data_IF_722182375730
#
_entry.id   IF_722182375730
#
_cell.length_a   1.000
_cell.length_b   1.000
_cell.length_c   1.000
_cell.angle_alpha   90.00
_cell.angle_beta   90.00
_cell.angle_gamma   90.00
#
_symmetry.space_group_name_H-M   'P 1'
#
loop_
_entity.id
_entity.type
_entity.pdbx_description
1 polymer ?
#
# COMPACT_ATOMS: atom_id res chain seq x y z
N UNK A 1 -8.59 -35.32 8.99
CA UNK A 1 -7.87 -34.17 8.98
C UNK A 1 -7.79 -32.58 9.17
N UNK A 2 -9.10 -31.72 8.59
CA UNK A 2 -9.07 -30.56 9.34
C UNK A 2 -9.16 -30.39 11.01
N UNK A 3 -9.81 -30.95 11.41
CA UNK A 3 -9.44 -31.09 13.26
C UNK A 3 -8.43 -31.86 13.18
N UNK A 4 -7.51 -32.52 12.75
CA UNK A 4 -5.92 -32.28 13.60
C UNK A 4 -5.05 -31.39 13.40
N UNK A 5 -5.29 -30.86 12.16
CA UNK A 5 -4.63 -29.41 11.87
C UNK A 5 -4.62 -28.73 12.53
N UNK A 6 -5.79 -28.05 13.13
CA UNK A 6 -6.24 -27.29 13.80
C UNK A 6 -5.93 -27.35 15.33
N UNK A 7 -5.78 -28.80 16.07
CA UNK A 7 -5.51 -28.93 16.90
C UNK A 7 -3.96 -29.45 17.25
N UNK A 8 -3.55 -29.43 16.03
CA UNK A 8 -1.98 -29.02 15.94
C UNK A 8 -1.33 -27.83 16.42
N UNK A 9 -1.94 -27.20 15.82
CA UNK A 9 -1.64 -24.99 15.77
C UNK A 9 -1.95 -25.12 16.96
N UNK A 10 -3.52 -25.49 17.42
CA UNK A 10 -3.68 -24.92 19.12
C UNK A 10 -2.86 -25.26 20.05
N UNK A 11 -2.22 -26.22 19.73
CA UNK A 11 -0.89 -27.10 20.57
C UNK A 11 0.27 -26.24 20.54
N UNK A 12 0.77 -25.86 19.63
CA UNK A 12 1.99 -25.03 19.38
C UNK A 12 1.43 -23.69 19.66
N UNK A 13 0.53 -23.07 19.88
CA UNK A 13 0.40 -21.55 20.13
C UNK A 13 -1.00 -21.12 20.61
N UNK A 14 -0.28 -20.74 22.29
CA UNK A 14 -1.43 -21.08 23.44
C UNK A 14 -2.98 -19.69 22.86
N UNK A 15 -2.32 -18.74 21.64
CA UNK A 15 -3.47 -18.09 21.05
C UNK A 15 -4.42 -18.38 20.36
N UNK A 16 -3.79 -19.53 19.48
CA UNK A 16 -5.21 -20.39 18.95
C UNK A 16 -6.25 -20.82 19.76
N UNK A 17 -7.46 -20.45 19.53
CA UNK A 17 -8.63 -21.13 20.12
C UNK A 17 -9.13 -22.28 18.92
N UNK A 18 -9.27 -23.41 19.37
CA UNK A 18 -10.34 -24.21 18.42
C UNK A 18 -11.69 -24.61 19.00
N UNK A 19 -12.87 -24.11 18.30
CA UNK A 19 -13.83 -24.50 18.48
C UNK A 19 -14.11 -25.76 17.54
N UNK A 20 -15.10 -26.88 18.12
CA UNK A 20 -15.22 -27.83 17.67
C UNK A 20 -17.09 -28.25 17.96
N UNK A 21 -17.58 -27.94 17.33
CA UNK A 21 -19.30 -28.28 16.81
C UNK A 21 -19.98 -28.92 15.56
N UNK A 22 -21.15 -29.00 15.70
CA UNK A 22 -21.89 -29.93 14.76
C UNK A 22 -22.01 -28.41 13.87
N UNK A 23 -22.64 -29.51 12.62
CA UNK A 23 -22.50 -28.52 11.42
C UNK A 23 -23.81 -27.51 11.58
N UNK A 24 -23.72 -25.80 11.69
CA UNK A 24 -24.74 -25.52 11.80
C UNK A 24 -24.95 -23.40 11.04
N UNK A 25 -24.15 -24.14 10.05
CA UNK A 25 -23.60 -23.30 9.14
C UNK A 25 -22.49 -21.88 9.73
N UNK A 26 -22.16 -21.40 8.46
CA UNK A 26 -21.52 -19.87 8.70
C UNK A 26 -21.44 -19.31 10.27
N UNK A 27 -22.54 -18.60 9.65
CA UNK A 27 -23.01 -17.61 10.34
C UNK A 27 -22.84 -17.63 12.26
N UNK A 28 -23.44 -19.19 12.66
CA UNK A 28 -22.99 -19.57 14.08
C UNK A 28 -22.04 -20.11 14.12
N UNK A 29 -21.36 -20.04 13.33
CA UNK A 29 -19.83 -20.45 13.84
C UNK A 29 -18.75 -19.22 13.57
N UNK A 30 -19.13 -18.07 12.96
CA UNK A 30 -18.75 -16.71 13.06
C UNK A 30 -19.17 -15.81 14.57
N UNK A 31 -20.31 -16.40 14.74
CA UNK A 31 -20.91 -15.69 15.83
C UNK A 31 -20.62 -16.32 17.40
N UNK A 32 -20.18 -17.44 17.01
CA UNK A 32 -19.30 -18.04 18.19
C UNK A 32 -18.13 -17.73 18.53
N UNK A 33 -17.15 -17.66 17.32
CA UNK A 33 -16.02 -17.10 17.51
C UNK A 33 -15.86 -15.92 17.68
N UNK A 34 -16.88 -14.51 16.94
CA UNK A 34 -17.21 -13.37 17.70
C UNK A 34 -16.89 -13.35 19.37
N UNK A 35 -17.79 -13.99 19.92
CA UNK A 35 -18.71 -14.01 21.25
C UNK A 35 -17.44 -14.70 22.07
N UNK A 36 -16.58 -15.18 21.71
CA UNK A 36 -15.44 -15.72 21.84
C UNK A 36 -13.77 -14.51 21.79
N UNK A 37 -13.67 -14.10 21.23
CA UNK A 37 -12.70 -12.84 20.82
C UNK A 37 -12.79 -12.03 21.64
N UNK A 38 -11.22 -12.03 21.77
CA UNK A 38 -11.11 -10.48 23.54
C UNK A 38 -10.02 -9.62 22.59
N UNK A 39 -10.12 -9.69 21.30
CA UNK A 39 -8.69 -8.60 20.52
C UNK A 39 -9.99 -6.62 20.53
N UNK A 40 -9.01 -5.74 20.38
CA UNK A 40 -9.29 -4.67 20.11
C UNK A 40 -10.04 -4.60 18.72
N UNK A 41 -9.55 -5.12 17.76
CA UNK A 41 -10.33 -5.31 16.82
C UNK A 41 -10.26 -6.79 16.05
N UNK A 42 -11.65 -7.36 14.99
CA UNK A 42 -12.14 -8.02 14.49
C UNK A 42 -11.83 -8.15 13.26
N UNK A 43 -10.49 -9.52 12.79
CA UNK A 43 -10.59 -9.89 11.35
C UNK A 43 -11.02 -11.21 10.79
N UNK A 44 -11.86 -11.33 9.93
CA UNK A 44 -12.40 -12.03 9.78
C UNK A 44 -11.03 -12.98 8.25
N UNK A 45 -10.81 -14.30 7.88
CA UNK A 45 -10.23 -15.27 7.46
C UNK A 45 -10.91 -15.84 6.94
N UNK A 46 -11.66 -16.17 5.88
CA UNK A 46 -11.99 -17.35 4.98
C UNK A 46 -10.91 -18.58 5.06
N UNK A 47 -11.06 -19.79 5.27
CA UNK A 47 -10.41 -21.05 5.25
C UNK A 47 -9.79 -21.70 3.88
N UNK A 48 -10.33 -21.12 2.99
CA UNK A 48 -9.67 -21.71 1.21
C UNK A 48 -8.92 -20.59 0.53
N UNK A 49 -8.57 -18.79 1.30
CA UNK A 49 -8.28 -17.66 1.13
C UNK A 49 -6.75 -17.63 1.84
N UNK A 50 -6.25 -16.49 1.37
CA UNK A 50 -4.55 -16.35 2.63
C UNK A 50 -4.68 -14.85 1.85
N UNK A 51 -3.48 -14.45 3.25
CA UNK A 51 -3.55 -12.88 3.24
C UNK A 51 -1.89 -12.29 3.28
N UNK A 52 -1.92 -11.26 2.66
CA UNK A 52 -0.37 -11.29 2.83
C UNK A 52 0.20 -11.05 4.05
N UNK A 53 2.08 -11.69 4.12
CA UNK A 53 2.23 -11.85 5.78
C UNK A 53 2.26 -10.38 6.40
N UNK A 54 1.97 -9.23 6.78
CA UNK A 54 2.02 -7.89 6.74
C UNK A 54 0.38 -7.66 6.56
N UNK A 55 -0.77 -8.17 6.34
CA UNK A 55 -2.60 -7.50 6.20
C UNK A 55 -2.55 -7.13 7.66
N UNK A 56 -2.71 -8.28 8.20
CA UNK A 56 -2.68 -7.28 9.94
C UNK A 56 -2.41 -6.36 10.43
N UNK A 57 -0.96 -6.15 10.73
CA UNK A 57 -0.21 -5.41 10.84
C UNK A 57 -0.83 -3.95 10.13
N UNK A 58 -0.69 -3.94 9.04
CA UNK A 58 -1.47 -3.29 7.91
C UNK A 58 -2.57 -2.55 8.53
N UNK A 59 -3.74 -3.41 8.41
CA UNK A 59 -5.05 -2.82 9.08
C UNK A 59 -5.08 -2.11 10.32
N UNK A 60 -4.50 -2.95 11.41
CA UNK A 60 -4.43 -2.39 12.81
C UNK A 60 -3.73 -0.96 12.90
N UNK A 61 -2.41 -0.96 11.88
CA UNK A 61 -1.73 0.44 12.05
C UNK A 61 -2.38 1.87 11.73
N UNK A 62 -3.61 1.04 10.16
CA UNK A 62 -4.04 1.88 9.89
C UNK A 62 -5.44 2.56 11.13
N UNK A 63 -6.03 1.37 11.44
CA UNK A 63 -7.08 1.42 12.40
C UNK A 63 -6.77 2.47 13.68
N UNK A 64 -5.37 2.06 14.03
CA UNK A 64 -4.82 2.93 15.42
C UNK A 64 -4.34 4.77 14.89
N UNK A 65 -3.77 4.76 13.31
CA UNK A 65 -3.19 5.92 13.63
C UNK A 65 -4.42 6.63 12.76
N UNK A 66 -5.40 6.48 12.11
CA UNK A 66 -6.83 7.10 11.69
C UNK A 66 -7.70 7.14 12.90
N UNK A 67 -7.95 6.33 13.88
CA UNK A 67 -9.03 5.93 14.63
C UNK A 67 -10.53 5.51 14.60
N UNK A 68 -9.66 4.84 13.29
CA UNK A 68 -10.78 4.11 12.17
C UNK A 68 -11.54 2.85 13.53
N UNK A 69 -12.96 3.05 13.05
CA UNK A 69 -14.28 1.96 13.27
C UNK A 69 -13.90 1.06 12.29
N UNK A 70 -13.55 1.17 11.57
CA UNK A 70 -13.93 0.49 10.26
C UNK A 70 -12.54 0.49 8.92
N UNK A 71 -11.59 -0.18 8.89
CA UNK A 71 -10.41 -0.20 8.04
C UNK A 71 -10.87 -1.52 6.55
N UNK A 72 -11.06 -0.44 5.58
CA UNK A 72 -11.51 -1.88 4.95
C UNK A 72 -10.19 -1.52 3.62
N UNK A 73 -9.79 -2.85 3.06
CA UNK A 73 -8.72 -3.06 2.23
C UNK A 73 -9.06 -3.41 0.87
N UNK A 74 -8.07 -3.19 0.15
CA UNK A 74 -8.42 -3.89 -1.50
C UNK A 74 -7.87 -5.14 -1.23
N UNK A 75 -8.06 -6.16 -2.39
CA UNK A 75 -8.05 -7.51 -2.66
C UNK A 75 -7.54 -8.14 -3.84
N UNK A 76 -7.21 -8.90 -4.10
CA UNK A 76 -6.79 -9.53 -5.27
C UNK A 76 -7.66 -10.79 -5.15
N UNK A 77 -8.67 -10.81 -6.93
CA UNK A 77 -9.35 -11.96 -7.12
C UNK A 77 -8.42 -13.02 -7.44
N UNK A 78 -8.36 -14.16 -7.34
CA UNK A 78 -7.74 -15.11 -7.61
C UNK A 78 -8.29 -16.60 -8.62
N UNK A 79 -7.82 -16.76 -10.13
CA UNK A 79 -9.14 -17.47 -10.83
C UNK A 79 -7.71 -18.33 -11.43
N UNK A 80 -7.72 -19.74 -11.03
CA UNK A 80 -6.56 -20.42 -11.37
C UNK A 80 -5.44 -19.93 -11.24
N UNK A 81 -3.76 -19.62 -12.43
CA UNK A 81 -3.16 -18.91 -12.31
C UNK A 81 -3.04 -17.14 -12.43
N UNK A 82 -4.65 -17.17 -12.34
CA UNK A 82 -4.38 -15.14 -12.53
C UNK A 82 -4.83 -14.73 -11.48
N UNK A 83 -4.42 -13.49 -11.26
CA UNK A 83 -4.95 -12.48 -10.19
C UNK A 83 -5.31 -11.44 -11.09
N UNK A 84 -6.30 -10.55 -10.64
CA UNK A 84 -6.50 -8.74 -10.32
C UNK A 84 -6.81 -8.42 -9.61
N UNK A 85 -6.46 -7.06 -9.25
CA UNK A 85 -6.23 -6.09 -8.55
C UNK A 85 -8.00 -5.81 -8.43
N UNK A 86 -8.73 -5.46 -7.09
CA UNK A 86 -9.96 -4.93 -6.92
C UNK A 86 -10.08 -4.08 -5.76
N UNK A 87 -9.97 -2.83 -6.16
CA UNK A 87 -10.58 -1.77 -5.05
C UNK A 87 -11.53 -0.82 -5.79
N UNK A 88 -12.57 -0.17 -4.78
CA UNK A 88 -13.48 0.86 -5.20
C UNK A 88 -13.03 2.02 -4.70
N UNK A 89 -13.10 2.29 -3.56
CA UNK A 89 -13.08 3.43 -2.83
C UNK A 89 -11.75 4.56 -3.31
N UNK A 90 -11.67 5.35 -3.86
CA UNK A 90 -10.80 6.53 -4.53
C UNK A 90 -10.24 7.64 -3.16
N UNK A 91 -11.12 7.82 -2.02
CA UNK A 91 -11.19 8.51 -1.13
C UNK A 91 -10.15 7.99 0.01
N UNK A 92 -8.76 9.58 -0.34
CA UNK A 92 -7.64 9.89 0.57
C UNK A 92 -8.19 9.66 1.53
N UNK A 93 -7.55 9.28 2.93
CA UNK A 93 -7.85 9.84 4.57
C UNK A 93 -9.03 9.45 5.11
N UNK A 94 -9.66 9.69 6.00
CA UNK A 94 -10.76 9.48 6.65
C UNK A 94 -11.99 9.86 6.29
N UNK A 95 -12.65 9.02 5.74
CA UNK A 95 -14.10 9.07 5.57
C UNK A 95 -15.22 9.22 7.10
N UNK A 96 -16.31 9.94 7.14
CA UNK A 96 -17.01 9.81 7.67
C UNK A 96 -18.55 8.75 7.25
N UNK A 97 -19.59 8.61 7.91
CA UNK A 97 -20.30 7.79 8.09
C UNK A 97 -21.09 8.05 6.25
N UNK A 98 -21.49 9.19 5.96
CA UNK A 98 -21.88 9.68 5.06
C UNK A 98 -21.44 9.46 3.85
N UNK A 99 -20.19 10.21 3.93
CA UNK A 99 -18.84 9.85 2.86
C UNK A 99 -18.87 8.22 2.45
N UNK A 100 -18.69 7.13 3.47
CA UNK A 100 -18.88 5.89 2.99
C UNK A 100 -19.67 5.10 2.89
N UNK A 101 -20.97 5.61 2.95
CA UNK A 101 -22.05 5.13 2.42
C UNK A 101 -22.44 5.66 1.20
N UNK A 102 -22.39 7.37 1.07
CA UNK A 102 -22.21 7.43 -0.53
C UNK A 102 -21.06 6.33 -1.45
N UNK A 103 -19.95 6.08 -1.63
CA UNK A 103 -19.37 4.97 -1.82
C UNK A 103 -20.32 4.14 -1.91
N UNK A 104 -20.43 3.46 -0.80
CA UNK A 104 -21.26 2.29 -1.60
C UNK A 104 -22.76 2.30 -2.15
N UNK A 105 -23.53 3.58 -2.33
CA UNK A 105 -24.28 3.51 -3.17
C UNK A 105 -24.12 3.87 -4.61
N UNK A 106 -22.86 4.12 -4.98
CA UNK A 106 -22.77 4.23 -6.21
C UNK A 106 -22.54 2.97 -6.67
N UNK A 107 -22.03 1.82 -6.24
CA UNK A 107 -22.18 0.55 -6.68
C UNK A 107 -22.90 -0.39 -5.43
N UNK A 108 -24.27 -0.21 -5.57
CA UNK A 108 -24.57 -0.90 -4.63
C UNK A 108 -24.94 -2.52 -4.34
N UNK A 109 -24.42 -3.40 -5.38
CA UNK A 109 -24.12 -4.84 -5.47
C UNK A 109 -23.00 -5.08 -5.26
N UNK A 110 -21.93 -4.23 -5.33
CA UNK A 110 -20.39 -4.69 -5.40
C UNK A 110 -20.15 -6.01 -4.16
N UNK A 111 -19.59 -6.59 -4.88
CA UNK A 111 -18.56 -7.20 -3.51
C UNK A 111 -17.66 -7.00 -2.66
N UNK A 112 -16.94 -6.04 -3.05
CA UNK A 112 -16.28 -5.16 -2.36
C UNK A 112 -16.51 -4.89 -1.20
N UNK A 113 -17.93 -4.54 -0.92
CA UNK A 113 -18.62 -3.97 0.66
C UNK A 113 -19.25 -4.66 1.43
N UNK A 114 -19.43 -6.35 0.44
CA UNK A 114 -20.00 -7.24 0.99
C UNK A 114 -19.72 -8.09 1.81
N UNK A 115 -18.52 -8.39 1.67
CA UNK A 115 -17.29 -9.26 2.17
C UNK A 115 -16.45 -8.65 3.77
N UNK A 116 -16.51 -9.69 4.51
CA UNK A 116 -16.12 -9.78 5.80
C UNK A 116 -14.59 -9.53 5.53
N UNK A 117 -14.04 -10.48 4.90
CA UNK A 117 -12.31 -10.77 5.06
C UNK A 117 -11.58 -9.24 4.27
N UNK A 118 -12.00 -8.67 3.85
CA UNK A 118 -11.15 -7.09 3.69
C UNK A 118 -11.27 -6.20 4.38
N UNK A 119 -12.06 -6.66 5.67
CA UNK A 119 -12.20 -5.43 6.67
C UNK A 119 -11.45 -5.87 8.39
N UNK A 120 -11.28 -4.53 8.54
CA UNK A 120 -10.94 -4.85 10.04
C UNK A 120 -11.82 -3.80 10.90
N UNK A 121 -12.68 -4.32 11.93
CA UNK A 121 -13.71 -4.11 12.78
C UNK A 121 -13.58 -3.67 14.05
N UNK A 122 -13.46 -2.75 14.30
CA UNK A 122 -13.59 -2.24 16.33
C UNK A 122 -14.30 -3.15 16.70
N UNK A 123 -13.75 -4.13 17.75
CA UNK A 123 -14.80 -4.69 18.56
C UNK A 123 -15.77 -4.54 19.27
N UNK A 124 -15.02 -3.17 19.95
CA UNK A 124 -16.37 -2.82 21.09
C UNK A 124 -17.52 -2.05 20.28
N UNK A 125 -17.89 -2.00 19.39
CA UNK A 125 -18.76 -1.31 18.51
C UNK A 125 -19.73 -2.67 17.95
N UNK A 126 -19.24 -4.17 17.67
CA UNK A 126 -20.53 -5.58 17.49
C UNK A 126 -20.34 -5.62 19.24
N UNK A 127 -19.67 -5.50 20.36
CA UNK A 127 -20.24 -6.15 21.76
C UNK A 127 -21.71 -5.24 22.39
N UNK A 128 -20.65 -3.71 21.71
CA UNK A 128 -21.61 -2.48 22.57
C UNK A 128 -23.56 -2.75 22.40
N UNK A 129 -23.16 -3.52 20.30
CA UNK A 129 -24.94 -2.82 19.72
C UNK A 129 -25.29 -4.71 19.94
N UNK A 130 -24.53 -5.84 20.45
CA UNK A 130 -24.82 -6.93 19.82
C UNK A 130 -25.15 -7.36 18.76
N UNK A 131 -24.40 -6.96 17.88
CA UNK A 131 -24.25 -6.99 16.46
C UNK A 131 -23.73 -8.81 16.21
N UNK A 132 -24.50 -9.66 15.67
CA UNK A 132 -24.62 -10.67 14.95
C UNK A 132 -25.17 -11.10 13.68
N UNK A 133 -24.29 -12.16 13.24
CA UNK A 133 -25.00 -12.78 11.76
C UNK A 133 -26.64 -13.55 11.77
N UNK A 134 -27.24 -13.16 11.10
CA UNK A 134 -28.36 -14.15 11.09
C UNK A 134 -28.01 -15.61 11.06
N UNK A 135 -28.57 -16.56 11.53
CA UNK A 135 -28.14 -17.79 11.69
C UNK A 135 -29.13 -18.65 10.26
N UNK A 136 -30.40 -17.77 9.97
CA UNK A 136 -31.80 -18.27 9.18
C UNK A 136 -31.79 -17.73 7.73
N UNK A 137 -30.31 -16.91 7.59
CA UNK A 137 -29.84 -16.32 6.44
C UNK A 137 -28.85 -17.03 5.52
N UNK A 138 -28.85 -17.71 4.67
CA UNK A 138 -27.48 -18.91 4.41
C UNK A 138 -26.44 -17.75 3.28
N UNK A 139 -26.91 -17.01 2.67
CA UNK A 139 -26.70 -16.00 1.78
C UNK A 139 -26.46 -14.65 1.72
N UNK A 140 -25.50 -13.79 1.29
CA UNK A 140 -25.12 -12.54 2.14
C UNK A 140 -25.43 -12.26 3.18
N UNK A 141 -25.51 -13.23 4.08
CA UNK A 141 -25.15 -12.52 5.80
C UNK A 141 -24.23 -12.03 6.40
N UNK A 142 -23.05 -11.71 5.06
CA UNK A 142 -21.69 -10.97 5.81
C UNK A 142 -22.25 -9.66 5.07
N UNK A 143 -23.06 -9.28 4.18
CA UNK A 143 -23.46 -7.70 3.36
C UNK A 143 -24.08 -7.13 5.08
N UNK A 144 -25.62 -8.49 5.58
CA UNK A 144 -26.33 -7.74 6.03
C UNK A 144 -25.54 -7.18 7.40
N UNK A 145 -24.33 -8.17 7.85
CA UNK A 145 -23.83 -7.89 9.00
C UNK A 145 -22.68 -6.30 8.94
N UNK A 146 -22.34 -6.50 7.71
CA UNK A 146 -21.62 -5.06 7.47
C UNK A 146 -23.00 -3.96 7.24
N UNK A 147 -23.69 -3.82 6.65
CA UNK A 147 -24.84 -2.72 6.86
C UNK A 147 -25.22 -2.50 8.70
N UNK A 148 -25.27 -3.27 9.17
CA UNK A 148 -25.81 -3.34 10.76
C UNK A 148 -24.64 -2.99 11.19
N UNK A 149 -23.50 -3.17 11.43
CA UNK A 149 -22.32 -2.40 11.51
C UNK A 149 -21.67 -0.86 11.48
N UNK A 150 -21.73 -0.80 10.02
CA UNK A 150 -22.05 0.76 9.58
C UNK A 150 -22.68 1.71 9.99
N UNK A 151 -24.29 1.14 10.66
CA UNK A 151 -24.87 2.09 11.27
C UNK A 151 -24.21 2.48 12.45
N UNK A 152 -23.50 2.03 13.22
CA UNK A 152 -23.06 2.39 14.23
C UNK A 152 -21.44 3.02 14.07
N UNK A 153 -21.03 2.91 13.09
CA UNK A 153 -19.73 3.17 12.95
C UNK A 153 -19.80 4.24 12.77
N UNK A 154 -18.42 5.91 12.40
CA UNK A 154 -18.43 6.80 12.38
C UNK A 154 -17.31 7.02 11.99
N UNK A 155 -16.42 6.56 11.78
CA UNK A 155 -15.16 6.56 11.30
C UNK A 155 -14.39 5.49 10.18
N UNK A 156 -14.28 5.99 8.86
CA UNK A 156 -13.78 4.78 8.06
C UNK A 156 -12.49 5.00 7.38
N UNK A 157 -11.80 4.08 6.98
CA UNK A 157 -10.71 4.10 6.21
C UNK A 157 -10.61 3.11 5.06
N UNK A 158 -10.43 3.71 3.63
CA UNK A 158 -9.64 3.25 3.22
C UNK A 158 -8.42 2.65 3.30
N UNK A 159 -7.71 1.29 2.96
CA UNK A 159 -6.43 0.68 2.85
C UNK A 159 -6.62 0.46 1.21
N UNK A 160 -5.84 1.30 0.46
CA UNK A 160 -5.59 0.92 -0.90
C UNK A 160 -4.48 0.05 -1.20
N UNK A 161 -4.19 -1.19 -0.23
CA UNK A 161 -3.07 -2.27 -0.48
C UNK A 161 -4.00 -3.54 -0.52
N UNK A 162 -3.76 -4.25 -1.34
CA UNK A 162 -4.59 -5.30 -1.65
C UNK A 162 -3.22 -6.68 -0.44
N UNK A 163 -4.29 -6.95 0.47
CA UNK A 163 -4.45 -7.67 1.73
C UNK A 163 -4.48 -8.96 1.51
N UNK A 164 -5.21 -9.37 0.67
CA UNK A 164 -5.90 -10.61 1.12
C UNK A 164 -5.65 -11.25 -0.39
N UNK A 165 -5.95 -12.43 -0.67
CA UNK A 165 -6.12 -13.09 -1.75
C UNK A 165 -7.48 -13.91 -2.07
N UNK A 166 -8.46 -13.80 -2.85
CA UNK A 166 -9.57 -14.31 -2.92
C UNK A 166 -9.51 -15.08 -3.72
N UNK A 167 -9.53 -16.58 -3.73
CA UNK A 167 -9.79 -17.27 -4.40
C UNK A 167 -11.01 -18.05 -4.80
N UNK A 168 -10.96 -18.43 -6.23
CA UNK A 168 -12.32 -18.74 -6.90
C UNK A 168 -11.95 -20.09 -6.78
N UNK A 169 -12.75 -21.26 -6.16
CA UNK A 169 -12.30 -22.71 -6.29
C UNK A 169 -13.97 -23.12 -6.99
N UNK A 170 -13.81 -24.37 -7.94
CA UNK A 170 -15.00 -24.77 -8.59
C UNK A 170 -16.09 -25.52 -7.07
N UNK A 171 -16.92 -25.23 -7.18
CA UNK A 171 -17.90 -25.88 -6.04
C UNK A 171 -17.95 -25.13 -4.50
N UNK A 172 -17.65 -23.78 -4.91
CA UNK A 172 -17.90 -23.04 -3.79
C UNK A 172 -19.29 -22.84 -3.35
N UNK A 173 -19.54 -22.46 -2.58
CA UNK A 173 -21.18 -22.32 -2.05
C UNK A 173 -21.74 -21.21 -2.95
N UNK A 174 -21.01 -20.42 -3.49
CA UNK A 174 -21.33 -19.21 -4.32
C UNK A 174 -21.56 -19.47 -5.65
N UNK A 175 -21.00 -20.97 -6.33
CA UNK A 175 -21.10 -21.57 -7.41
C UNK A 175 -22.06 -22.54 -7.35
N UNK A 176 -23.29 -23.12 -6.34
CA UNK A 176 -23.92 -24.22 -6.40
C UNK A 176 -25.22 -23.45 -6.47
N UNK A 177 -25.68 -23.82 -8.17
CA UNK A 177 -26.92 -23.17 -8.42
C UNK A 177 -27.97 -23.66 -7.35
N UNK A 178 -28.81 -22.25 -7.32
CA UNK A 178 -30.17 -21.90 -6.40
C UNK A 178 -31.27 -22.21 -7.44
N UNK A 179 -32.00 -22.33 -6.78
CA UNK A 179 -33.29 -22.54 -7.34
C UNK A 179 -33.69 -20.71 -7.67
N UNK A 180 -34.42 -20.73 -9.21
CA UNK A 180 -34.12 -18.82 -9.42
C UNK A 180 -35.20 -18.58 -8.47
N UNK A 181 -36.32 -19.18 -8.12
CA UNK A 181 -37.21 -18.14 -7.09
C UNK A 181 -36.62 -18.00 -5.70
N UNK A 182 -36.03 -18.70 -5.49
CA UNK A 182 -35.42 -19.25 -4.43
C UNK A 182 -34.22 -17.85 -4.26
N UNK A 183 -34.04 -17.84 -5.32
CA UNK A 183 -32.59 -16.34 -5.38
C UNK A 183 -32.97 -14.97 -5.53
N UNK A 184 -33.98 -15.17 -6.18
CA UNK A 184 -35.29 -13.81 -6.04
C UNK A 184 -35.33 -12.95 -4.72
N UNK A 185 -36.48 -14.20 -4.24
CA UNK A 185 -36.78 -14.00 -2.65
C UNK A 185 -35.68 -13.81 -2.09
N UNK A 186 -34.57 -13.86 -2.25
CA UNK A 186 -33.53 -14.08 -1.46
C UNK A 186 -32.85 -12.03 -1.85
N UNK A 187 -32.42 -11.92 -2.68
CA UNK A 187 -32.35 -10.41 -3.48
C UNK A 187 -33.33 -9.91 -2.76
N UNK A 188 -34.64 -10.04 -2.85
CA UNK A 188 -35.80 -8.79 -2.61
C UNK A 188 -35.26 -8.98 -1.28
N UNK A 189 -35.13 -9.70 -0.01
CA UNK A 189 -35.02 -9.35 1.32
C UNK A 189 -33.14 -8.64 1.69
N UNK A 190 -32.46 -9.16 0.71
CA UNK A 190 -31.57 -8.37 0.95
C UNK A 190 -31.46 -6.87 0.44
N UNK A 191 -32.26 -6.53 -0.55
CA UNK A 191 -32.54 -5.53 -1.02
C UNK A 191 -33.72 -4.71 0.45
N UNK A 192 -34.74 -5.36 1.05
CA UNK A 192 -35.14 -5.01 2.09
C UNK A 192 -33.90 -3.91 3.25
N UNK A 193 -33.47 -5.09 3.39
CA UNK A 193 -32.52 -4.52 4.89
C UNK A 193 -31.61 -3.14 3.95
N UNK A 194 -31.04 -3.04 2.96
CA UNK A 194 -30.21 -2.36 2.10
C UNK A 194 -30.99 -0.68 1.97
N UNK A 195 -32.65 -1.09 1.74
CA UNK A 195 -33.39 0.28 1.87
C UNK A 195 -33.58 0.50 2.75
N UNK A 196 -33.77 -0.06 4.13
CA UNK A 196 -34.17 0.71 5.69
C UNK A 196 -32.86 0.69 5.90
N UNK A 197 -31.50 0.55 5.84
CA UNK A 197 -30.34 0.72 6.38
C UNK A 197 -29.97 2.31 5.84
N UNK A 198 -30.18 2.25 4.29
CA UNK A 198 -30.22 3.65 3.89
C UNK A 198 -31.37 5.27 4.34
N UNK A 199 -32.61 4.28 4.59
CA UNK A 199 -33.73 4.91 5.52
C UNK A 199 -33.30 5.83 7.00
N UNK A 200 -32.24 4.79 7.27
CA UNK A 200 -31.84 4.85 8.41
C UNK A 200 -30.53 5.97 9.18
N UNK A 201 -29.63 5.71 8.13
CA UNK A 201 -28.79 6.66 7.82
C UNK A 201 -28.25 8.22 7.27
N UNK A 202 -29.06 8.70 6.22
CA UNK A 202 -29.54 9.35 5.39
C UNK A 202 -30.74 10.17 6.21
N UNK A 203 -30.84 11.19 6.52
CA UNK A 203 -31.80 12.06 6.57
C UNK A 203 -32.87 11.71 5.67
N UNK A 204 -34.32 12.53 5.36
CA UNK A 204 -35.16 12.25 4.73
C UNK A 204 -35.18 12.83 3.50
N UNK A 205 -34.45 14.19 3.74
CA UNK A 205 -34.57 14.76 2.06
C UNK A 205 -33.18 14.19 1.55
N UNK A 206 -32.08 13.85 2.13
CA UNK A 206 -31.21 13.32 1.61
C UNK A 206 -31.54 11.65 0.76
N UNK A 207 -31.95 11.50 1.94
CA UNK A 207 -33.13 9.67 1.30
C UNK A 207 -33.49 10.23 0.33
N UNK A 208 -34.91 10.65 0.14
CA UNK A 208 -35.60 10.98 -1.03
C UNK A 208 -34.98 11.06 -2.45
N UNK A 209 -33.94 12.22 -2.08
CA UNK A 209 -33.15 12.83 -3.38
C UNK A 209 -32.25 11.36 -3.57
N UNK A 210 -31.81 10.60 -2.87
CA UNK A 210 -30.94 9.50 -3.62
C UNK A 210 -31.84 8.11 -3.78
N UNK A 211 -33.28 8.39 -3.73
CA UNK A 211 -34.11 7.13 -3.85
C UNK A 211 -33.56 6.10 -4.83
N UNK A 212 -33.93 7.05 -5.90
CA UNK A 212 -33.85 5.88 -7.19
C UNK A 212 -31.85 5.49 -7.21
N UNK A 213 -31.04 5.94 -6.69
CA UNK A 213 -29.84 5.28 -6.32
C UNK A 213 -29.66 3.72 -5.50
N UNK A 214 -30.81 4.18 -4.82
CA UNK A 214 -30.71 2.86 -3.80
C UNK A 214 -31.71 2.10 -4.36
N UNK A 215 -32.48 2.07 -5.51
CA UNK A 215 -33.32 1.25 -5.82
C UNK A 215 -32.33 0.71 -7.24
N UNK A 216 -31.62 1.42 -7.51
CA UNK A 216 -30.63 0.47 -8.57
C UNK A 216 -30.13 -0.71 -7.82
N UNK A 217 -29.47 -0.87 -6.80
CA UNK A 217 -29.48 -2.45 -5.78
C UNK A 217 -30.06 -3.49 -6.76
N UNK A 218 -31.48 -3.14 -7.20
CA UNK A 218 -31.96 -4.33 -7.30
C UNK A 218 -32.01 -4.23 -9.57
N UNK A 219 -31.31 -3.62 -9.56
CA UNK A 219 -31.32 -3.58 -11.30
C UNK A 219 -29.91 -4.48 -11.37
N UNK A 220 -28.70 -3.55 -10.50
CA UNK A 220 -27.31 -4.10 -10.19
C UNK A 220 -27.55 -6.00 -9.45
N UNK A 221 -28.27 -6.02 -8.53
CA UNK A 221 -28.05 -7.48 -8.22
C UNK A 221 -28.74 -8.16 -8.80
N UNK A 222 -29.63 -7.83 -10.39
CA UNK A 222 -30.25 -8.66 -11.00
C UNK A 222 -29.33 -9.43 -12.30
N UNK A 223 -28.30 -7.87 -12.43
CA UNK A 223 -26.93 -8.35 -13.20
C UNK A 223 -25.96 -8.64 -12.96
N UNK A 224 -25.79 -9.07 -11.54
CA UNK A 224 -24.96 -9.42 -11.09
C UNK A 224 -24.75 -11.03 -11.07
N UNK A 225 -24.41 -10.93 -12.42
CA UNK A 225 -24.14 -12.64 -12.79
C UNK A 225 -23.15 -13.23 -12.01
N UNK A 226 -23.34 -14.03 -10.87
CA UNK A 226 -22.43 -14.54 -10.20
C UNK A 226 -21.20 -15.39 -11.06
N UNK A 227 -21.01 -15.14 -12.31
CA UNK A 227 -20.30 -15.54 -12.89
C UNK A 227 -18.88 -14.66 -13.23
N UNK A 228 -17.93 -15.08 -12.50
CA UNK A 228 -16.71 -14.01 -12.64
C UNK A 228 -15.93 -14.57 -14.16
N UNK A 229 -15.96 -13.41 -14.95
CA UNK A 229 -15.37 -13.15 -16.28
C UNK A 229 -14.60 -13.94 -16.41
N UNK A 230 -14.49 -15.04 -17.46
CA UNK A 230 -13.54 -16.29 -17.60
C UNK A 230 -11.96 -15.29 -17.46
N UNK A 231 -11.82 -14.41 -18.45
CA UNK A 231 -10.70 -13.43 -18.43
C UNK A 231 -11.22 -12.20 -17.65
N UNK A 232 -10.36 -11.78 -16.36
CA UNK A 232 -10.29 -11.03 -15.67
C UNK A 232 -9.48 -9.65 -16.49
N UNK A 233 -10.28 -8.19 -16.55
CA UNK A 233 -9.58 -6.77 -17.21
C UNK A 233 -8.59 -7.10 -16.08
N UNK A 234 -7.04 -6.54 -16.81
CA UNK A 234 -6.20 -5.94 -16.09
C UNK A 234 -5.01 -7.14 -15.23
N UNK A 235 -5.56 -8.56 -15.36
CA UNK A 235 -4.80 -9.45 -15.09
C UNK A 235 -3.90 -10.08 -15.14
N UNK A 236 -2.93 -10.47 -14.39
CA UNK A 236 -1.67 -10.97 -14.33
C UNK A 236 -1.77 -12.30 -14.29
N UNK A 237 -0.34 -12.73 -14.15
CA UNK A 237 0.00 -14.09 -13.72
C UNK A 237 -0.14 -14.50 -11.88
N UNK A 238 -0.16 -14.90 -11.74
CA UNK A 238 -0.27 -15.20 -10.14
C UNK A 238 1.30 -15.38 -9.38
N UNK A 239 1.61 -14.65 -8.97
CA UNK A 239 3.36 -14.79 -8.44
C UNK A 239 4.21 -13.34 -8.95
N UNK A 240 3.39 -13.01 -9.65
CA UNK A 240 4.12 -11.69 -10.15
C UNK A 240 4.03 -10.09 -9.60
N UNK A 241 2.79 -10.57 -8.64
CA UNK A 241 2.38 -9.38 -7.73
C UNK A 241 3.54 -9.30 -6.15
N UNK A 242 4.05 -10.63 -6.10
CA UNK A 242 4.62 -11.15 -5.24
C UNK A 242 6.48 -10.42 -5.79
N UNK A 243 6.85 -10.17 -7.04
CA UNK A 243 8.02 -9.66 -7.43
C UNK A 243 8.23 -8.22 -6.65
N UNK A 244 6.92 -6.89 -6.81
CA UNK A 244 7.09 -6.13 -6.66
C UNK A 244 7.33 -5.80 -4.83
N UNK A 245 6.26 -7.32 -4.16
CA UNK A 245 5.96 -7.33 -2.66
C UNK A 245 7.17 -7.81 -2.15
N UNK A 246 7.83 -8.88 -2.77
CA UNK A 246 8.82 -9.22 -1.98
C UNK A 246 10.00 -8.43 -1.88
N UNK A 247 9.85 -7.74 -2.56
CA UNK A 247 11.02 -6.23 -2.52
C UNK A 247 10.75 -5.35 -1.32
N UNK A 248 9.46 -4.96 -1.16
CA UNK A 248 9.42 -4.26 0.39
C UNK A 248 9.63 -5.04 1.19
N UNK A 249 8.74 -6.56 0.77
CA UNK A 249 8.42 -7.01 2.34
C UNK A 249 10.26 -8.00 2.91
N UNK A 250 10.72 -7.70 2.07
CA UNK A 250 12.52 -8.27 2.39
C UNK A 250 13.19 -6.99 3.34
N UNK A 251 13.07 -6.08 2.78
CA UNK A 251 13.16 -4.41 3.03
C UNK A 251 12.57 -3.94 4.35
N UNK A 252 11.42 -4.48 4.59
CA UNK A 252 10.50 -3.90 5.65
C UNK A 252 10.29 -2.30 5.53
N UNK A 253 10.71 -1.48 4.59
CA UNK A 253 9.57 -0.11 4.50
C UNK A 253 9.96 0.10 3.01
N UNK A 254 11.34 -0.74 2.34
CA UNK A 254 10.56 -0.13 0.50
C UNK A 254 12.19 0.75 0.26
N UNK A 255 13.01 0.32 -0.87
CA UNK A 255 14.17 0.97 -1.35
C UNK A 255 13.81 2.65 -1.22
N UNK A 256 12.88 3.25 -1.06
CA UNK A 256 13.24 4.62 -1.11
C UNK A 256 13.08 5.13 0.12
N UNK A 257 12.46 4.37 1.32
CA UNK A 257 13.08 4.28 2.36
C UNK A 257 13.83 4.38 3.16
N UNK A 258 15.05 3.42 2.61
CA UNK A 258 16.54 3.28 2.53
C UNK A 258 17.22 4.50 1.83
N UNK A 259 16.89 4.70 1.10
CA UNK A 259 17.25 5.98 0.31
C UNK A 259 17.42 7.24 0.85
N UNK A 260 15.94 7.32 1.03
CA UNK A 260 15.84 8.29 2.08
C UNK A 260 16.85 8.44 3.31
N UNK A 261 16.64 6.96 4.17
CA UNK A 261 17.83 7.39 5.44
C UNK A 261 19.26 7.18 4.92
N UNK A 262 19.64 6.98 3.94
CA UNK A 262 21.25 6.71 3.61
C UNK A 262 21.56 8.36 3.47
N UNK A 263 20.19 9.17 2.11
CA UNK A 263 20.29 10.52 2.34
C UNK A 263 20.19 11.03 3.17
N UNK A 264 19.51 10.78 4.41
CA UNK A 264 19.18 11.61 5.57
C UNK A 264 20.41 11.79 6.58
N UNK A 265 21.10 10.33 7.11
CA UNK A 265 22.38 10.16 7.22
C UNK A 265 23.28 10.79 6.79
N UNK A 266 23.74 10.73 5.30
CA UNK A 266 24.88 11.32 4.46
C UNK A 266 24.50 13.05 4.57
N UNK A 267 23.45 13.96 4.88
CA UNK A 267 23.04 14.91 4.96
C UNK A 267 23.86 15.68 6.40
N UNK A 268 23.84 14.66 7.44
CA UNK A 268 24.11 14.82 8.61
C UNK A 268 25.65 14.70 9.03
N UNK A 269 26.18 13.45 7.84
CA UNK A 269 28.32 14.44 8.28
C UNK A 269 28.21 15.63 7.12
N UNK A 270 27.65 16.04 6.32
CA UNK A 270 27.59 17.06 5.36
C UNK A 270 27.11 18.24 6.09
N UNK A 271 26.65 18.17 7.29
CA UNK A 271 26.46 19.21 8.27
C UNK A 271 27.27 20.62 8.53
N UNK A 272 28.16 19.88 8.56
CA UNK A 272 29.70 20.69 9.39
C UNK A 272 30.46 20.86 8.07
N UNK A 273 30.49 20.12 7.20
CA UNK A 273 31.25 21.09 6.06
C UNK A 273 30.55 22.04 5.51
N UNK A 274 29.13 22.24 5.63
CA UNK A 274 28.52 22.85 4.83
C UNK A 274 28.36 23.97 5.89
N UNK A 275 28.71 24.35 7.22
CA UNK A 275 28.68 25.40 8.33
C UNK A 275 30.29 25.99 7.98
N UNK A 276 31.05 25.15 8.12
CA UNK A 276 32.42 25.51 7.83
C UNK A 276 32.89 26.49 6.33
N UNK A 277 32.49 26.28 4.94
CA UNK A 277 32.49 26.65 4.33
C UNK A 277 31.54 27.54 3.48
N UNK A 278 30.72 27.63 4.50
CA UNK A 278 29.11 28.46 4.10
C UNK A 278 28.79 28.09 2.68
N UNK A 279 28.51 26.65 2.92
CA UNK A 279 28.27 26.19 1.37
C UNK A 279 26.54 25.37 1.84
N UNK A 280 25.61 25.89 0.93
CA UNK A 280 24.21 25.04 0.98
C UNK A 280 24.74 23.63 0.61
N UNK A 281 23.86 22.51 0.92
CA UNK A 281 23.87 21.50 0.63
C UNK A 281 23.63 21.26 -0.85
N UNK A 282 22.87 21.72 -1.59
CA UNK A 282 22.89 21.37 -3.38
C UNK A 282 24.20 22.22 -3.44
N UNK A 283 25.14 23.15 -3.28
CA UNK A 283 26.89 23.83 -3.69
C UNK A 283 27.47 22.32 -3.49
N UNK A 284 27.63 21.70 -1.83
CA UNK A 284 28.15 20.89 -1.56
C UNK A 284 27.83 19.84 -2.46
N UNK A 285 26.95 19.20 -3.31
CA UNK A 285 26.40 17.93 -3.58
C UNK A 285 27.01 18.11 -5.44
N UNK A 286 27.03 19.56 -5.42
CA UNK A 286 27.57 20.17 -7.16
C UNK A 286 29.28 19.63 -7.13
N UNK A 287 29.98 20.39 -6.08
CA UNK A 287 30.90 20.11 -5.57
C UNK A 287 31.67 18.49 -5.09
N UNK A 288 30.92 17.80 -4.48
CA UNK A 288 31.14 16.60 -4.69
C UNK A 288 31.16 15.56 -5.97
N UNK A 289 30.47 16.14 -6.51
CA UNK A 289 30.32 15.39 -7.84
C UNK A 289 31.40 15.66 -8.40
N UNK A 290 31.72 17.12 -9.01
CA UNK A 290 32.63 17.23 -9.32
C UNK A 290 34.57 16.81 -9.39
N UNK A 291 34.32 16.84 -7.71
CA UNK A 291 35.55 16.01 -7.41
C UNK A 291 35.58 14.88 -7.88
N UNK A 292 34.56 13.12 -7.39
CA UNK A 292 34.64 12.71 -8.21
C UNK A 292 35.10 12.47 -9.30
N UNK A 293 34.66 12.82 -10.67
CA UNK A 293 34.74 12.43 -11.86
C UNK A 293 35.68 13.11 -12.41
N UNK A 294 36.98 13.93 -11.34
CA UNK A 294 37.83 15.01 -11.61
C UNK A 294 38.47 15.58 -13.28
N UNK A 295 37.02 15.23 -14.14
CA UNK A 295 37.22 15.93 -15.20
C UNK A 295 36.10 17.07 -15.68
N UNK A 296 36.32 17.56 -16.67
CA UNK A 296 35.02 18.96 -16.94
C UNK A 296 34.06 18.45 -17.15
N UNK A 297 32.61 19.17 -16.57
CA UNK A 297 31.60 18.31 -16.72
C UNK A 297 30.62 19.24 -17.37
N UNK A 298 30.12 18.87 -18.32
CA UNK A 298 28.56 19.70 -18.92
C UNK A 298 28.05 20.27 -17.72
N UNK A 299 26.42 21.40 -18.10
CA UNK A 299 25.60 21.74 -17.68
C UNK A 299 24.54 21.02 -17.78
N UNK A 300 24.33 20.07 -18.58
CA UNK A 300 23.55 18.81 -19.12
C UNK A 300 23.83 17.93 -17.80
N UNK A 301 24.55 17.48 -17.89
CA UNK A 301 25.43 15.99 -16.89
C UNK A 301 25.04 16.37 -15.41
N UNK A 302 25.37 17.88 -14.76
CA UNK A 302 24.70 18.60 -13.65
C UNK A 302 23.64 18.85 -13.63
N UNK A 303 22.52 18.81 -14.27
CA UNK A 303 21.52 19.03 -14.03
C UNK A 303 20.99 17.55 -13.54
N UNK A 304 21.47 16.68 -14.77
CA UNK A 304 20.59 15.52 -15.13
C UNK A 304 21.45 14.66 -14.07
N UNK A 305 22.56 14.58 -13.00
CA UNK A 305 22.79 14.33 -11.73
C UNK A 305 21.89 14.90 -10.18
N UNK A 306 21.63 16.27 -10.41
CA UNK A 306 21.15 16.57 -9.51
C UNK A 306 19.64 17.17 -9.13
N UNK A 307 19.46 16.61 -10.48
CA UNK A 307 18.10 16.48 -10.74
C UNK A 307 17.20 18.07 -10.31
N UNK A 308 18.23 19.17 -10.31
CA UNK A 308 17.97 20.59 -10.61
C UNK A 308 17.47 21.28 -12.00
N UNK A 309 16.60 21.94 -11.98
CA UNK A 309 15.89 22.98 -12.78
C UNK A 309 17.17 23.56 -13.44
N UNK A 310 17.18 24.73 -14.28
CA UNK A 310 18.04 25.47 -15.10
C UNK A 310 18.01 26.18 -14.42
N UNK A 311 17.34 27.23 -13.58
CA UNK A 311 17.33 28.04 -13.44
C UNK A 311 18.00 28.13 -11.73
N UNK A 312 17.80 27.10 -11.35
CA UNK A 312 18.13 26.84 -9.50
C UNK A 312 19.83 26.36 -9.90
N UNK A 313 20.40 25.58 -10.41
CA UNK A 313 21.56 24.98 -11.38
C UNK A 313 22.34 26.11 -11.23
N UNK A 314 22.11 27.30 -12.30
CA UNK A 314 22.22 28.07 -12.42
C UNK A 314 23.11 29.39 -11.23
N UNK A 315 21.49 29.65 -10.65
CA UNK A 315 22.28 30.06 -9.24
C UNK A 315 23.23 29.74 -8.56
N UNK A 316 23.49 28.08 -7.98
CA UNK A 316 24.34 27.54 -7.14
C UNK A 316 25.80 27.71 -7.79
N UNK A 317 25.81 27.12 -9.53
CA UNK A 317 27.24 27.67 -9.84
C UNK A 317 27.83 28.82 -9.97
N UNK A 318 27.09 30.40 -9.99
CA UNK A 318 26.93 31.72 -9.44
C UNK A 318 27.76 31.46 -8.76
N UNK A 319 27.31 31.49 -7.72
CA UNK A 319 27.93 31.18 -6.36
C UNK A 319 29.07 30.35 -5.38
N UNK A 320 29.39 29.03 -6.33
CA UNK A 320 30.51 28.51 -6.63
C UNK A 320 31.54 29.26 -7.26
N UNK A 321 31.03 29.87 -8.42
CA UNK A 321 32.04 30.68 -9.36
C UNK A 321 32.75 32.10 -7.97
N UNK A 322 31.73 32.65 -7.96
CA UNK A 322 31.88 33.67 -7.05
C UNK A 322 32.88 33.20 -5.48
N UNK A 323 32.58 32.77 -5.08
CA UNK A 323 33.76 31.64 -3.60
C UNK A 323 35.16 31.09 -4.40
N UNK A 324 35.27 31.13 -5.92
CA UNK A 324 36.54 30.61 -6.17
C UNK A 324 36.65 29.14 -6.49
N UNK A 325 35.48 28.93 -6.25
CA UNK A 325 35.80 26.78 -6.14
C UNK A 325 35.71 26.37 -7.90
N UNK A 326 34.90 26.71 -8.51
CA UNK A 326 34.67 26.10 -9.74
C UNK A 326 34.65 27.36 -11.00
N UNK A 327 34.91 27.19 -12.46
CA UNK A 327 35.33 27.63 -13.30
C UNK A 327 34.25 27.46 -14.58
N UNK A 328 33.57 28.84 -14.93
CA UNK A 328 33.18 28.17 -16.28
C UNK A 328 33.19 28.58 -17.22
N UNK A 329 33.21 27.35 -18.18
CA UNK A 329 33.88 28.17 -19.41
C UNK A 329 32.99 27.38 -20.59
N UNK A 330 32.18 28.75 -21.62
CA UNK A 330 31.25 28.69 -22.38
C UNK A 330 32.46 28.40 -23.84
N UNK A 331 31.94 27.06 -24.76
CA UNK A 331 32.28 27.31 -25.95
C UNK A 331 31.25 27.09 -26.78
N UNK A 332 31.83 27.73 -28.05
CA UNK A 332 30.11 27.81 -29.01
C UNK A 332 31.31 26.64 -30.01
N UNK A 333 29.83 25.72 -30.44
CA UNK A 333 30.13 24.19 -31.48
C UNK A 333 30.25 25.15 -32.61
N UNK A 334 31.19 24.91 -34.03
CA UNK A 334 30.95 25.66 -35.18
C UNK A 334 29.85 25.48 -36.03
N UNK A 335 29.78 24.37 -35.91
CA UNK A 335 28.26 23.48 -36.56
C UNK A 335 27.25 23.49 -36.65
N UNK A 336 26.80 24.28 -34.41
CA UNK A 336 25.41 23.92 -34.35
C UNK A 336 24.68 24.93 -33.47
N UNK A 337 25.37 26.17 -33.47
CA UNK A 337 25.09 26.87 -32.60
C UNK A 337 24.98 26.81 -31.03
N UNK A 338 25.02 25.72 -30.95
CA UNK A 338 24.66 25.45 -29.46
C UNK A 338 25.55 25.90 -28.40
N UNK A 339 25.48 26.64 -27.22
CA UNK A 339 26.39 27.46 -26.35
C UNK A 339 26.45 26.05 -25.69
N UNK A 340 27.98 25.14 -25.52
CA UNK A 340 28.44 24.44 -24.67
C UNK A 340 28.87 24.91 -23.11
N UNK A 341 27.78 24.90 -22.39
CA UNK A 341 28.46 24.86 -20.90
C UNK A 341 29.27 24.37 -20.16
N UNK A 342 30.81 24.49 -20.09
CA UNK A 342 31.93 23.09 -18.82
C UNK A 342 31.90 24.12 -17.87
N UNK A 343 32.08 22.81 -16.96
CA UNK A 343 32.18 23.20 -15.55
C UNK A 343 33.31 22.62 -14.85
N UNK A 344 34.37 23.52 -14.34
CA UNK A 344 35.76 23.19 -13.98
C UNK A 344 35.57 23.53 -12.21
N UNK A 345 36.35 22.31 -12.03
CA UNK A 345 36.56 22.40 -9.97
C UNK A 345 38.31 23.07 -10.12
N UNK A 346 38.31 24.28 -9.02
CA UNK A 346 39.59 24.85 -9.24
C UNK A 346 40.69 24.21 -7.93
N UNK A 347 41.50 24.93 -8.04
CA UNK A 347 42.63 24.28 -6.75
C UNK A 347 42.32 24.91 -5.57
N UNK A 348 41.79 26.27 -5.41
CA UNK A 348 40.80 26.63 -4.11
C UNK A 348 39.75 25.81 -3.46
N UNK A 349 39.26 24.79 -4.25
CA UNK A 349 38.62 23.72 -3.72
C UNK A 349 39.02 23.04 -3.03
N UNK A 350 40.39 22.69 -3.09
CA UNK A 350 41.19 21.25 -2.39
C UNK A 350 41.19 21.03 -0.76
N UNK A 351 40.38 22.10 -0.11
CA UNK A 351 39.85 22.29 1.33
C UNK A 351 38.99 21.39 1.47
N UNK A 352 37.51 22.03 0.20
CA UNK A 352 36.47 21.13 0.45
C UNK A 352 36.48 19.84 0.15
N UNK A 353 37.19 19.57 -0.94
CA UNK A 353 37.22 18.63 -1.61
C UNK A 353 38.01 17.41 -0.39
N UNK A 354 38.86 17.61 0.39
CA UNK A 354 39.40 17.16 1.59
C UNK A 354 38.28 16.30 2.77
N UNK A 355 37.35 17.73 3.40
CA UNK A 355 36.43 17.68 3.89
C UNK A 355 35.34 16.35 3.55
N UNK A 356 34.94 16.82 2.31
CA UNK A 356 34.04 15.74 1.27
C UNK A 356 34.59 14.60 1.57
N UNK A 357 36.00 13.81 1.26
CA UNK A 357 36.45 12.83 1.05
C UNK A 357 36.46 12.25 2.86
N UNK A 358 36.68 13.32 3.66
CA UNK A 358 36.62 12.73 5.37
C UNK A 358 35.56 12.14 5.52
N UNK A 359 34.22 12.77 5.06
CA UNK A 359 33.13 12.80 5.52
C UNK A 359 32.24 11.43 4.83
N UNK A 360 32.67 10.86 3.69
CA UNK A 360 32.45 10.17 3.14
C UNK A 360 32.87 8.50 3.45
N UNK A 361 34.67 8.61 4.07
CA UNK A 361 34.92 7.98 5.24
C UNK A 361 33.90 7.26 6.13
N UNK A 362 33.94 8.30 6.86
CA UNK A 362 32.88 8.56 7.87
C UNK A 362 31.81 8.41 8.01
N UNK A 363 30.93 8.59 7.08
CA UNK A 363 29.83 7.96 6.59
C UNK A 363 29.45 6.33 6.04
N UNK A 364 30.99 5.72 5.44
CA UNK A 364 30.92 4.99 5.52
C UNK A 364 31.18 3.61 6.38
N UNK A 365 32.41 4.34 7.16
CA UNK A 365 32.06 3.43 8.50
C UNK A 365 31.39 3.28 9.26
N UNK A 366 30.58 4.43 9.71
CA UNK A 366 29.11 3.96 10.20
C UNK A 366 28.20 3.05 9.56
N UNK A 367 28.33 3.55 7.95
CA UNK A 367 27.21 2.11 7.08
C UNK A 367 27.43 0.66 7.48
N UNK A 368 29.11 0.69 7.45
CA UNK A 368 28.82 -0.49 7.59
C UNK A 368 29.86 -1.30 8.65
N UNK A 369 29.43 -0.58 10.03
CA UNK A 369 30.25 -0.65 11.17
C UNK A 369 29.72 -2.62 11.81
N UNK A 370 28.58 -3.00 11.42
CA UNK A 370 28.84 -4.57 12.27
C UNK A 370 28.97 -5.23 10.95
N UNK A 371 29.68 -4.92 9.71
CA UNK A 371 29.99 -6.22 8.51
C UNK A 371 31.19 -6.42 8.75
N UNK A 372 31.56 -7.90 8.44
CA UNK A 372 32.67 -8.99 8.29
C UNK A 372 33.32 -8.60 6.94
N UNK A 373 34.53 -8.66 6.70
CA UNK A 373 35.28 -8.78 5.20
C UNK A 373 34.39 -9.69 4.40
N UNK A 374 34.02 -11.02 4.15
CA UNK A 374 33.46 -11.45 3.61
C UNK A 374 32.08 -10.92 3.47
N UNK A 375 31.23 -10.59 4.41
CA UNK A 375 30.10 -9.59 4.06
C UNK A 375 30.55 -8.42 3.30
N UNK A 376 31.58 -7.65 3.47
CA UNK A 376 31.68 -6.06 2.47
C UNK A 376 32.37 -7.17 1.19
N UNK A 377 32.51 -7.67 0.79
CA UNK A 377 33.01 -8.51 -0.64
C UNK A 377 31.73 -8.94 -1.10
N UNK A 378 31.23 -9.44 -0.26
CA UNK A 378 29.32 -9.65 -1.33
C UNK A 378 28.47 -8.59 -1.41
N UNK A 379 28.94 -7.74 -0.43
CA UNK A 379 28.03 -6.67 -0.61
C UNK A 379 28.39 -5.88 -1.72
N UNK A 380 29.87 -5.56 -2.00
CA UNK A 380 30.38 -5.34 -3.30
C UNK A 380 29.62 -5.92 -4.22
N UNK A 381 30.16 -7.19 -4.57
CA UNK A 381 29.99 -7.80 -5.71
C UNK A 381 28.24 -7.87 -6.09
N UNK A 382 27.18 -7.95 -5.18
CA UNK A 382 26.34 -7.86 -5.23
C UNK A 382 25.77 -6.03 -5.66
N UNK A 383 26.47 -5.30 -5.23
CA UNK A 383 26.03 -3.74 -5.54
C UNK A 383 26.34 -3.91 -7.27
N UNK A 384 27.72 -4.65 -7.51
CA UNK A 384 27.73 -4.18 -8.88
C UNK A 384 27.03 -4.79 -9.85
N UNK A 385 26.13 -5.98 -9.56
CA UNK A 385 25.27 -6.47 -10.37
C UNK A 385 23.92 -5.62 -10.35
N UNK A 386 23.60 -5.01 -9.43
CA UNK A 386 22.14 -3.80 -9.24
C UNK A 386 22.86 -2.85 -10.58
N UNK A 387 24.11 -2.68 -10.30
CA UNK A 387 24.32 -1.44 -11.30
C UNK A 387 24.41 -1.25 -12.40
N UNK A 388 24.85 -2.51 -12.69
CA UNK A 388 24.89 -3.34 -14.30
C UNK A 388 23.57 -3.11 -14.87
N UNK A 389 22.47 -3.86 -14.21
CA UNK A 389 21.06 -3.89 -14.44
C UNK A 389 20.38 -2.55 -14.58
N UNK A 390 21.07 -1.90 -13.90
CA UNK A 390 20.74 -0.27 -13.66
C UNK A 390 20.92 0.23 -14.59
N UNK A 391 22.27 0.30 -15.14
CA UNK A 391 23.03 1.08 -16.69
C UNK A 391 22.34 0.28 -17.67
N UNK A 392 21.89 -0.65 -17.80
CA UNK A 392 21.12 -1.14 -18.94
C UNK A 392 19.89 -0.70 -19.21
N UNK A 393 19.07 -0.17 -18.54
CA UNK A 393 18.18 0.12 -18.67
C UNK A 393 17.92 1.92 -18.91
N UNK A 394 19.30 2.73 -18.13
CA UNK A 394 19.58 3.97 -18.11
C UNK A 394 20.18 4.34 -19.63
N UNK A 395 20.81 3.31 -20.36
CA UNK A 395 20.71 3.77 -21.61
C UNK A 395 20.22 3.79 -22.75
#
# INVERSE_FOLDING_TARGET
KTREICERYAAADDRVLVIHKENSGVSESRNMAIAQAHGEYLQFLDCDDWITPDATKLLVRAAKEEQADLVIADFYRVIGERLSHKGDIEIDGVMDQEAFVGCMMEKPADFYYGVLWTKLYRRDIIMKHHLQMNPEISWCEDFMFNLEYIRHARRFYALHTPIYYYVKTKGSLASQGMNLSKTIKMKLTVFTYYKDFYKNVLDEEEYEKNRLQVYRFLIDAAGDGMVAPTILPGSQKLGEERSSLYLEAVEGEGVLMDEYRSRKLFDRYLEPVASQFDLTFPEIRLLLYLSHLKQPVSRRELSDYTNMTRRSLSLHLQKLMAKGYIRIQESREKKTQDRRITVWMLPEAAQVEEALVNVQREYDETRYQSFSEDELLQYAYLTEKIKKNMQKVLQ
#
